data_IF_867235164719
#
_entry.id   IF_867235164719
#
_cell.length_a   1.000
_cell.length_b   1.000
_cell.length_c   1.000
_cell.angle_alpha   90.00
_cell.angle_beta   90.00
_cell.angle_gamma   90.00
#
_symmetry.space_group_name_H-M   'P 1'
#
loop_
_entity.id
_entity.type
_entity.pdbx_description
1 polymer ?
#
# COMPACT_ATOMS: atom_id res chain seq x y z
N UNK A 1 -14.23 20.46 -31.40
CA UNK A 1 -12.50 20.89 -30.74
C UNK A 1 -12.65 18.29 -29.95
N UNK A 2 -12.18 18.20 -30.82
CA UNK A 2 -11.96 16.28 -30.67
C UNK A 2 -10.91 16.25 -29.61
N UNK A 3 -11.54 16.29 -28.29
CA UNK A 3 -10.28 15.59 -27.22
C UNK A 3 -10.74 14.64 -26.57
N UNK A 4 -10.93 13.28 -26.96
CA UNK A 4 -10.97 12.39 -25.92
C UNK A 4 -9.46 11.67 -24.48
N UNK A 5 -9.88 11.67 -24.11
CA UNK A 5 -9.76 11.36 -22.60
C UNK A 5 -8.46 9.80 -23.38
N UNK A 6 -7.21 10.39 -23.14
CA UNK A 6 -6.62 8.78 -23.32
C UNK A 6 -5.59 8.92 -21.72
N UNK A 7 -5.59 7.47 -21.42
CA UNK A 7 -4.93 7.10 -19.99
C UNK A 7 -3.53 7.06 -20.27
N UNK A 8 -2.27 7.60 -19.49
CA UNK A 8 -0.85 7.86 -19.62
C UNK A 8 -0.75 6.54 -19.76
N UNK A 9 -0.15 6.38 -20.69
CA UNK A 9 0.53 5.54 -21.10
C UNK A 9 1.49 4.83 -19.95
N UNK A 10 1.39 3.52 -19.69
CA UNK A 10 2.49 3.11 -18.46
C UNK A 10 3.87 2.69 -18.85
N UNK A 11 4.85 2.74 -18.03
CA UNK A 11 5.97 2.05 -18.32
C UNK A 11 5.73 0.93 -19.05
N UNK A 12 6.45 0.77 -20.39
CA UNK A 12 6.72 -0.70 -20.82
C UNK A 12 6.80 -1.78 -19.77
N UNK A 13 6.08 -2.57 -20.03
CA UNK A 13 6.05 -3.80 -19.42
C UNK A 13 7.38 -4.61 -19.09
N UNK A 14 7.61 -5.20 -18.25
CA UNK A 14 8.86 -6.41 -18.25
C UNK A 14 8.29 -7.25 -18.96
N UNK A 15 9.40 -7.97 -20.06
CA UNK A 15 9.19 -9.14 -20.40
C UNK A 15 9.11 -10.49 -19.48
N UNK A 16 8.36 -11.37 -20.06
CA UNK A 16 8.02 -12.09 -18.72
C UNK A 16 9.34 -13.22 -18.47
N UNK A 17 10.12 -13.23 -19.17
CA UNK A 17 11.69 -13.95 -18.66
C UNK A 17 12.01 -13.39 -17.78
N UNK A 18 12.61 -11.82 -18.37
CA UNK A 18 12.80 -10.45 -17.20
C UNK A 18 12.59 -10.74 -16.28
N UNK A 19 11.11 -10.93 -15.80
CA UNK A 19 10.51 -10.35 -14.86
C UNK A 19 10.50 -11.64 -13.58
N UNK A 20 11.06 -13.14 -14.58
CA UNK A 20 11.05 -14.40 -13.98
C UNK A 20 12.08 -14.23 -12.72
N UNK A 21 13.53 -13.67 -14.06
CA UNK A 21 14.79 -13.28 -13.48
C UNK A 21 14.47 -12.55 -12.37
N UNK A 22 14.12 -11.40 -12.40
CA UNK A 22 14.14 -10.31 -11.36
C UNK A 22 13.71 -10.66 -10.28
N UNK A 23 12.29 -11.56 -10.26
CA UNK A 23 11.29 -11.78 -8.81
C UNK A 23 12.40 -12.90 -8.73
N UNK A 24 13.58 -13.92 -9.19
CA UNK A 24 14.07 -15.20 -8.64
C UNK A 24 15.47 -14.38 -7.65
N UNK A 25 16.03 -12.84 -8.45
CA UNK A 25 17.11 -12.01 -7.54
C UNK A 25 16.38 -11.36 -5.93
N UNK A 26 15.14 -10.96 -6.31
CA UNK A 26 14.53 -10.37 -5.47
C UNK A 26 14.51 -11.33 -4.45
N UNK A 27 13.60 -12.70 -4.49
CA UNK A 27 13.34 -13.72 -3.83
C UNK A 27 14.48 -14.05 -2.90
N UNK A 28 15.54 -14.59 -3.67
CA UNK A 28 17.14 -14.77 -2.88
C UNK A 28 17.43 -13.78 -1.92
N UNK A 29 17.32 -12.37 -2.27
CA UNK A 29 18.01 -11.28 -1.66
C UNK A 29 17.17 -11.45 -0.43
N UNK A 30 15.84 -11.84 -0.30
CA UNK A 30 15.08 -11.84 0.77
C UNK A 30 15.51 -13.07 1.57
N UNK A 31 15.28 -13.94 1.39
CA UNK A 31 15.69 -15.32 1.91
C UNK A 31 17.11 -15.13 2.41
N UNK A 32 18.00 -14.65 1.40
CA UNK A 32 19.32 -14.36 2.10
C UNK A 32 19.46 -13.92 3.41
N UNK A 33 19.03 -12.64 3.25
CA UNK A 33 18.60 -11.87 4.52
C UNK A 33 18.30 -12.00 5.91
N UNK A 34 16.77 -12.68 5.41
CA UNK A 34 16.23 -13.12 6.60
C UNK A 34 17.06 -14.39 7.34
N UNK A 35 17.52 -15.28 6.57
CA UNK A 35 18.66 -17.03 6.79
C UNK A 35 19.76 -16.08 7.80
N UNK A 36 20.61 -14.96 7.04
CA UNK A 36 21.58 -14.36 7.82
C UNK A 36 21.56 -13.76 8.97
N UNK A 37 20.62 -13.09 9.36
CA UNK A 37 20.25 -12.23 10.40
C UNK A 37 19.76 -12.96 11.22
N UNK A 38 18.67 -14.37 10.98
CA UNK A 38 17.84 -15.30 11.44
C UNK A 38 16.68 -14.04 12.11
N UNK A 39 16.30 -13.22 11.18
CA UNK A 39 14.78 -12.34 11.24
C UNK A 39 14.08 -13.03 11.54
N UNK A 40 12.63 -12.68 12.82
CA UNK A 40 11.46 -13.18 12.73
C UNK A 40 10.68 -12.49 12.02
N UNK A 41 9.91 -13.72 11.41
CA UNK A 41 8.81 -13.14 10.69
C UNK A 41 7.89 -11.90 10.83
N UNK A 42 7.60 -11.96 12.29
CA UNK A 42 6.70 -10.74 12.60
C UNK A 42 7.73 -9.04 12.41
N UNK A 43 9.03 -8.98 12.19
CA UNK A 43 9.51 -7.85 12.03
C UNK A 43 9.91 -7.59 10.21
N UNK A 44 9.49 -8.60 9.62
CA UNK A 44 9.41 -8.31 8.03
C UNK A 44 8.04 -7.55 7.54
N UNK A 45 8.24 -6.14 7.37
CA UNK A 45 7.37 -5.72 6.82
C UNK A 45 7.56 -4.65 5.10
N UNK A 46 5.99 -4.13 4.96
CA UNK A 46 6.45 -3.81 3.66
C UNK A 46 6.05 -2.45 3.81
N UNK A 47 6.78 -1.45 2.81
CA UNK A 47 6.21 -0.14 3.24
C UNK A 47 6.20 0.64 1.33
N UNK A 48 5.69 1.77 1.37
CA UNK A 48 5.15 1.91 0.14
C UNK A 48 4.45 3.15 0.68
N UNK A 49 4.54 4.23 -0.36
CA UNK A 49 3.94 5.78 -0.40
C UNK A 49 2.81 5.65 -2.13
N UNK A 50 1.06 5.89 -1.56
CA UNK A 50 0.44 6.04 -2.16
C UNK A 50 -0.30 7.24 -2.29
N UNK A 51 -0.53 7.47 -3.30
CA UNK A 51 -1.55 8.93 -3.75
C UNK A 51 -2.43 8.54 -3.41
N UNK A 52 -3.07 9.14 -2.38
CA UNK A 52 -4.74 9.38 -2.10
C UNK A 52 -5.11 10.96 -2.56
N UNK A 53 -6.21 10.97 -3.07
CA UNK A 53 -6.64 12.15 -3.71
C UNK A 53 -7.80 12.56 -2.34
N UNK A 54 -6.25 12.82 -1.32
CA UNK A 54 -6.87 13.87 0.15
C UNK A 54 -6.01 14.75 -0.01
N UNK A 55 -6.62 16.29 -0.09
CA UNK A 55 -5.80 17.26 0.57
C UNK A 55 -5.15 17.48 1.51
N UNK A 56 -4.09 17.26 2.13
CA UNK A 56 -3.52 17.14 3.25
C UNK A 56 -2.72 18.19 3.31
N UNK A 57 -3.42 19.09 4.31
CA UNK A 57 -2.02 19.54 5.69
C UNK A 57 -2.01 19.66 6.47
N UNK A 58 -1.37 19.41 7.66
CA UNK A 58 -1.21 19.74 9.12
C UNK A 58 0.62 19.84 8.93
N UNK A 59 0.83 20.50 9.76
CA UNK A 59 2.57 20.68 10.15
C UNK A 59 2.34 19.66 11.48
N UNK A 60 1.56 19.21 12.23
CA UNK A 60 2.00 18.30 13.60
C UNK A 60 1.61 16.89 13.34
N UNK A 61 1.95 16.30 13.78
CA UNK A 61 1.33 14.92 14.39
C UNK A 61 1.46 14.87 16.16
N UNK A 62 0.34 14.42 15.86
CA UNK A 62 0.06 14.31 17.82
C UNK A 62 0.82 12.60 17.96
N UNK A 63 1.54 12.27 18.66
CA UNK A 63 2.08 10.90 18.82
C UNK A 63 1.55 10.47 20.56
N UNK A 64 1.11 9.86 21.04
CA UNK A 64 0.92 8.94 22.38
C UNK A 64 2.67 8.01 22.33
N UNK A 65 2.87 8.12 23.11
CA UNK A 65 4.62 7.41 23.25
C UNK A 65 4.04 6.16 22.90
N UNK A 66 4.35 5.80 21.78
CA UNK A 66 4.34 4.15 21.36
C UNK A 66 5.34 3.39 22.34
N UNK A 67 4.74 2.32 22.85
CA UNK A 67 5.04 1.21 22.62
C UNK A 67 6.25 0.52 21.81
N UNK A 68 7.39 0.64 21.93
CA UNK A 68 8.16 -0.48 20.37
C UNK A 68 7.50 -1.86 20.37
N UNK A 69 7.63 -1.77 18.82
CA UNK A 69 6.72 -3.01 18.62
C UNK A 69 7.68 -4.09 18.53
N UNK A 70 9.01 -4.01 18.94
CA UNK A 70 9.93 -5.19 18.87
C UNK A 70 9.55 -5.27 20.65
N UNK A 71 8.79 -4.59 21.48
CA UNK A 71 8.64 -5.16 23.27
C UNK A 71 7.47 -6.08 23.09
N UNK A 72 6.26 -5.71 21.85
CA UNK A 72 4.83 -5.75 21.99
C UNK A 72 4.71 -7.43 21.73
N UNK A 73 6.20 -8.11 20.57
CA UNK A 73 6.08 -9.17 19.66
C UNK A 73 7.33 -9.81 20.88
N UNK A 74 7.94 -9.43 21.83
CA UNK A 74 8.83 -10.09 22.56
C UNK A 74 10.27 -10.74 22.21
N UNK A 75 10.42 -9.83 21.11
CA UNK A 75 11.77 -9.72 20.39
C UNK A 75 12.55 -8.67 20.79
N UNK A 76 13.65 -8.95 20.83
CA UNK A 76 15.33 -8.17 21.40
C UNK A 76 14.89 -6.40 20.71
N UNK A 77 15.60 -5.74 21.52
CA UNK A 77 15.75 -4.88 20.61
C UNK A 77 16.81 -4.18 19.89
N UNK A 78 17.37 -5.14 19.81
CA UNK A 78 18.89 -5.12 19.08
C UNK A 78 18.43 -6.17 17.87
N UNK A 79 17.89 -7.00 17.83
CA UNK A 79 16.86 -7.73 16.54
C UNK A 79 17.03 -7.13 15.18
N UNK A 80 17.74 -7.73 14.19
CA UNK A 80 17.32 -7.06 12.63
C UNK A 80 15.87 -7.78 12.01
N UNK A 81 15.62 -6.31 11.51
CA UNK A 81 14.64 -6.30 10.66
C UNK A 81 14.57 -6.10 9.26
N UNK A 82 13.32 -6.27 8.71
CA UNK A 82 13.49 -6.27 7.63
C UNK A 82 12.58 -5.55 6.55
N UNK A 83 12.75 -4.17 5.91
CA UNK A 83 11.80 -3.60 5.06
C UNK A 83 11.95 -3.93 3.66
N UNK A 84 11.18 -4.47 2.98
CA UNK A 84 10.33 -4.39 1.62
C UNK A 84 9.76 -2.83 1.02
N UNK A 85 10.76 -2.58 0.36
CA UNK A 85 9.75 -1.25 -0.70
C UNK A 85 10.62 -0.94 -1.80
N UNK A 86 10.07 0.25 -2.25
CA UNK A 86 10.39 0.57 -4.29
C UNK A 86 11.55 1.18 -4.24
N UNK A 87 12.23 1.37 -5.19
CA UNK A 87 13.20 2.31 -6.01
C UNK A 87 13.31 3.72 -6.05
N UNK A 88 12.06 4.19 -4.88
CA UNK A 88 11.36 5.51 -5.33
C UNK A 88 12.90 6.36 -4.66
N UNK A 89 13.08 7.06 -5.69
CA UNK A 89 14.10 8.20 -5.20
C UNK A 89 14.35 9.06 -3.87
N UNK A 90 13.14 9.82 -3.73
CA UNK A 90 12.65 10.50 -1.84
C UNK A 90 12.43 9.43 -1.12
N UNK A 91 12.45 7.51 -1.27
CA UNK A 91 13.03 6.33 0.01
C UNK A 91 14.34 6.26 -0.41
N UNK A 92 15.15 6.25 -1.46
CA UNK A 92 16.69 6.10 -1.53
C UNK A 92 17.66 7.18 -1.19
N UNK A 93 17.11 7.72 0.33
CA UNK A 93 18.06 9.56 0.59
C UNK A 93 19.11 8.95 1.06
N UNK A 94 20.59 8.73 0.94
CA UNK A 94 21.27 8.67 1.98
C UNK A 94 20.62 8.80 3.45
N UNK A 95 19.99 9.88 3.93
CA UNK A 95 19.61 9.89 5.58
C UNK A 95 18.72 9.02 5.75
N UNK A 96 17.42 8.35 4.94
CA UNK A 96 16.80 7.39 4.91
C UNK A 96 17.84 6.01 5.48
N UNK A 97 18.50 5.79 4.11
CA UNK A 97 19.31 4.71 4.48
C UNK A 97 20.08 4.58 5.77
N UNK A 98 21.05 5.46 6.11
CA UNK A 98 21.50 5.69 7.57
C UNK A 98 20.89 5.17 8.61
N UNK A 99 18.99 6.14 8.48
CA UNK A 99 18.39 5.45 9.47
C UNK A 99 17.90 4.00 9.81
N UNK A 100 17.70 3.75 8.95
CA UNK A 100 17.06 2.09 8.33
C UNK A 100 18.94 1.34 9.25
N UNK A 101 19.73 1.68 9.00
CA UNK A 101 21.52 1.17 9.37
C UNK A 101 20.87 1.25 10.82
N UNK A 102 21.00 2.50 11.25
CA UNK A 102 21.04 2.95 12.95
C UNK A 102 20.04 2.00 13.84
N UNK A 103 18.91 1.94 12.92
CA UNK A 103 18.00 0.48 13.91
C UNK A 103 18.00 -0.85 13.21
N UNK A 104 18.72 -1.02 12.97
CA UNK A 104 18.89 -2.47 12.58
C UNK A 104 18.00 -3.07 11.78
N UNK A 105 17.78 -1.74 10.68
CA UNK A 105 16.68 -2.63 9.35
C UNK A 105 17.36 -3.29 8.33
N UNK A 106 17.30 -3.90 7.68
CA UNK A 106 18.14 -4.36 6.15
C UNK A 106 16.53 -3.94 5.30
N UNK A 107 17.37 -3.36 4.26
CA UNK A 107 16.37 -3.21 3.12
C UNK A 107 16.50 -4.11 1.92
N UNK A 108 15.15 -4.57 1.34
CA UNK A 108 15.42 -5.23 0.16
C UNK A 108 14.42 -4.39 -0.95
N UNK A 109 14.90 -4.01 -1.77
CA UNK A 109 14.29 -2.92 -2.77
C UNK A 109 13.75 -4.19 -4.25
N UNK A 110 12.41 -3.51 -3.83
CA UNK A 110 11.80 -4.23 -5.28
C UNK A 110 12.04 -3.57 -6.63
N UNK A 111 12.68 -4.66 -7.56
CA UNK A 111 12.73 -4.10 -9.37
C UNK A 111 12.47 -3.86 -9.46
N UNK A 112 12.70 -2.60 -10.48
CA UNK A 112 12.10 -1.47 -10.93
C UNK A 112 11.03 -2.08 -12.17
N UNK A 113 9.42 -1.61 -12.02
CA UNK A 113 8.60 -1.46 -12.89
C UNK A 113 7.89 -3.40 -12.57
N UNK A 114 8.02 -3.59 -11.47
CA UNK A 114 7.60 -5.10 -10.84
C UNK A 114 6.66 -4.72 -9.47
N UNK A 115 6.65 -3.59 -9.37
CA UNK A 115 5.49 -2.81 -8.53
C UNK A 115 4.51 -4.04 -8.31
N UNK A 116 3.32 -4.08 -9.34
CA UNK A 116 2.31 -4.28 -9.58
C UNK A 116 2.00 -5.98 -9.38
N UNK A 117 3.56 -6.70 -8.97
CA UNK A 117 3.61 -8.02 -8.92
C UNK A 117 4.00 -8.62 -7.52
N UNK A 118 4.98 -7.73 -7.22
CA UNK A 118 6.30 -7.95 -6.03
C UNK A 118 5.79 -7.15 -5.02
N UNK A 119 5.03 -6.21 -4.79
CA UNK A 119 5.19 -4.84 -4.14
C UNK A 119 3.83 -5.45 -2.84
N UNK A 120 3.16 -6.32 -1.94
CA UNK A 120 2.43 -6.53 -1.40
C UNK A 120 1.46 -5.89 -1.24
N UNK A 121 1.68 -4.25 -0.81
CA UNK A 121 0.81 -3.10 -0.11
C UNK A 121 0.32 -2.35 -1.67
N UNK A 122 0.99 -2.83 -3.75
CA UNK A 122 0.17 -2.04 -4.64
C UNK A 122 -0.61 -3.43 -5.27
N UNK A 123 -0.47 -4.85 -4.62
CA UNK A 123 -1.17 -6.11 -4.99
C UNK A 123 -2.50 -5.66 -4.77
N UNK A 124 -2.80 -5.61 -3.20
CA UNK A 124 -3.44 -5.32 -2.51
C UNK A 124 -4.14 -4.39 -1.74
N UNK A 125 -3.23 -3.98 -0.54
CA UNK A 125 -4.18 -2.80 0.15
C UNK A 125 -4.27 -1.55 -0.25
N UNK A 126 -3.16 -1.20 -1.33
CA UNK A 126 -3.64 0.46 -2.01
C UNK A 126 -4.88 0.67 -2.85
N UNK A 127 -5.49 -0.49 -3.05
CA UNK A 127 -6.67 -0.74 -4.34
C UNK A 127 -7.94 -0.71 -2.79
N UNK A 128 -7.89 -1.68 -1.73
CA UNK A 128 -8.67 -1.53 -0.70
C UNK A 128 -8.84 -0.50 -0.13
N UNK A 129 -7.87 0.12 -0.03
CA UNK A 129 -8.25 1.55 0.97
C UNK A 129 -8.71 2.75 -0.12
N UNK A 130 -8.37 2.49 -1.06
CA UNK A 130 -9.00 3.59 -2.77
C UNK A 130 -11.02 3.36 -2.41
N UNK A 131 -10.58 1.97 -2.82
CA UNK A 131 -12.28 1.54 -2.97
C UNK A 131 -13.01 1.76 -1.81
N UNK A 132 -12.65 1.96 -0.39
CA UNK A 132 -12.99 2.21 0.99
C UNK A 132 -13.37 3.71 1.02
N UNK A 133 -12.37 4.57 0.82
CA UNK A 133 -12.25 6.06 0.61
C UNK A 133 -12.98 6.22 -0.38
N UNK A 134 -12.97 6.16 -1.72
CA UNK A 134 -13.99 6.22 -2.87
C UNK A 134 -16.10 5.84 -2.20
N UNK A 135 -15.71 5.15 -1.82
CA UNK A 135 -16.95 4.63 -1.33
C UNK A 135 -17.59 5.43 0.20
N UNK A 136 -17.39 5.47 0.96
CA UNK A 136 -17.23 6.66 1.96
C UNK A 136 -17.62 7.95 1.29
N UNK A 137 -17.09 8.63 0.12
CA UNK A 137 -17.40 9.81 -0.24
C UNK A 137 -18.25 9.93 -1.11
N UNK A 138 -18.65 9.09 -1.38
CA UNK A 138 -19.72 8.66 -2.31
C UNK A 138 -21.11 8.15 -1.58
N UNK A 139 -21.02 7.77 -0.83
CA UNK A 139 -21.86 8.03 0.05
C UNK A 139 -21.98 8.79 0.79
N UNK A 140 -21.31 9.37 1.39
CA UNK A 140 -21.24 11.30 1.95
C UNK A 140 -21.94 11.82 0.64
N UNK A 141 -22.03 12.03 -0.40
CA UNK A 141 -21.98 12.87 -1.26
C UNK A 141 -23.94 12.20 -1.73
N UNK A 142 -23.66 11.16 -1.83
CA UNK A 142 -25.11 10.33 -2.01
C UNK A 142 -26.83 10.99 -1.19
N UNK A 143 -25.72 11.24 0.37
CA UNK A 143 -26.53 11.51 1.32
C UNK A 143 -27.02 13.08 1.57
N UNK A 144 -26.02 13.68 0.96
CA UNK A 144 -25.91 15.11 1.11
C UNK A 144 -27.06 15.58 -0.32
N UNK A 145 -26.80 14.92 -1.30
CA UNK A 145 -27.78 15.58 -2.71
C UNK A 145 -29.62 15.17 -1.42
N UNK A 146 -29.42 14.06 -1.27
CA UNK A 146 -31.31 13.39 -0.83
C UNK A 146 -31.53 14.10 0.55
N UNK A 147 -30.54 14.70 1.36
CA UNK A 147 -31.08 16.02 2.13
C UNK A 147 -31.82 16.97 1.67
N UNK A 148 -30.91 17.55 0.33
CA UNK A 148 -31.79 18.43 -0.61
C UNK A 148 -32.42 18.56 -0.58
N UNK A 149 -32.97 17.31 -1.12
CA UNK A 149 -34.87 16.73 -1.50
C UNK A 149 -35.53 16.97 -0.79
N UNK A 150 -34.96 16.38 0.04
CA UNK A 150 -35.64 16.09 0.86
C UNK A 150 -36.51 17.37 2.01
N UNK A 151 -35.62 18.45 2.30
CA UNK A 151 -35.73 19.72 2.60
C UNK A 151 -36.20 20.59 1.78
N UNK A 152 -35.84 20.09 0.45
CA UNK A 152 -36.82 21.52 -0.63
C UNK A 152 -38.09 20.94 -0.83
N UNK A 153 -39.38 22.10 -0.69
CA UNK A 153 -40.64 21.78 -1.34
C UNK A 153 -40.90 21.93 -2.60
N UNK A 154 -39.85 22.48 -3.49
CA UNK A 154 -39.78 22.41 -5.05
C UNK A 154 -38.69 22.05 -5.14
N UNK A 155 -38.50 20.81 -6.69
CA UNK A 155 -38.02 19.95 -7.30
C UNK A 155 -36.28 20.96 -8.45
N UNK A 156 -36.61 22.68 -7.73
CA UNK A 156 -36.18 23.12 -8.90
C UNK A 156 -34.70 24.52 -8.09
N UNK A 157 -34.92 23.99 -6.35
CA UNK A 157 -33.88 25.07 -5.30
C UNK A 157 -32.96 23.74 -5.03
N UNK A 158 -32.15 23.00 -5.62
CA UNK A 158 -30.97 22.14 -5.13
C UNK A 158 -29.81 22.97 -5.22
N UNK A 159 -28.94 23.19 -4.35
CA UNK A 159 -27.59 24.10 -4.48
C UNK A 159 -26.67 23.23 -4.42
N UNK A 160 -25.83 23.70 -5.29
CA UNK A 160 -24.12 22.70 -5.76
C UNK A 160 -24.23 22.12 -4.26
N UNK A 161 -23.23 20.72 -4.05
CA UNK A 161 -23.00 20.25 -2.45
C UNK A 161 -21.44 20.92 -2.62
N UNK A 162 -21.05 21.01 -1.15
CA UNK A 162 -19.94 22.50 -0.53
C UNK A 162 -18.88 20.94 -0.69
N UNK A 163 -18.07 21.44 -1.83
CA UNK A 163 -16.72 20.38 -1.96
C UNK A 163 -15.30 21.73 -1.67
N UNK A 164 -15.80 22.46 -0.90
CA UNK A 164 -14.45 23.35 -0.14
C UNK A 164 -13.51 22.53 0.44
N UNK A 165 -12.07 22.85 0.20
CA UNK A 165 -11.19 21.54 0.90
C UNK A 165 -11.17 21.73 2.09
N UNK A 166 -11.39 22.60 2.59
CA UNK A 166 -11.55 23.44 4.42
C UNK A 166 -12.89 21.70 5.01
N UNK A 167 -13.79 21.68 4.37
CA UNK A 167 -14.94 20.81 4.46
C UNK A 167 -14.64 19.45 4.10
N UNK A 168 -13.91 19.31 2.69
CA UNK A 168 -13.33 17.68 2.53
C UNK A 168 -12.46 17.28 3.41
N UNK A 169 -11.39 18.20 3.89
CA UNK A 169 -10.81 17.91 4.86
C UNK A 169 -10.70 16.87 6.10
N UNK A 170 -11.92 17.85 6.83
CA UNK A 170 -12.75 17.57 7.89
C UNK A 170 -13.00 16.03 7.71
N UNK A 171 -14.08 15.57 6.69
CA UNK A 171 -14.48 14.61 6.69
C UNK A 171 -13.45 13.47 5.56
N UNK A 172 -12.87 13.76 5.22
CA UNK A 172 -11.25 12.90 4.59
C UNK A 172 -10.49 12.42 6.06
N UNK A 173 -10.59 13.32 7.10
CA UNK A 173 -9.92 13.11 8.18
C UNK A 173 -10.74 11.96 9.04
N UNK A 174 -12.00 11.78 8.67
CA UNK A 174 -12.78 11.10 9.42
C UNK A 174 -12.81 9.72 8.94
N UNK A 175 -12.64 9.68 7.71
CA UNK A 175 -12.35 8.61 6.60
C UNK A 175 -11.37 7.85 6.65
N UNK A 176 -10.03 8.47 6.86
CA UNK A 176 -8.64 8.11 7.19
C UNK A 176 -9.21 7.16 8.30
N UNK A 177 -9.65 7.41 9.53
CA UNK A 177 -9.55 6.94 10.69
C UNK A 177 -10.22 5.20 10.63
N UNK A 178 -11.72 6.10 10.24
CA UNK A 178 -12.22 4.32 9.10
C UNK A 178 -11.67 3.39 8.62
N UNK A 179 -10.99 4.22 7.63
CA UNK A 179 -9.98 3.35 6.92
C UNK A 179 -9.30 2.97 7.83
N UNK A 180 -8.66 3.33 8.80
CA UNK A 180 -7.47 2.27 9.06
C UNK A 180 -8.35 1.10 10.54
N UNK A 181 -9.59 1.49 10.53
CA UNK A 181 -9.92 0.53 11.18
C UNK A 181 -10.02 -0.62 10.42
N UNK A 182 -10.48 -0.33 9.12
CA UNK A 182 -11.39 -1.44 7.85
C UNK A 182 -10.18 -1.81 7.97
N UNK A 183 -8.84 -1.45 7.71
CA UNK A 183 -7.77 -2.23 7.35
C UNK A 183 -6.99 -3.18 8.68
N UNK A 184 -7.46 -2.71 9.56
CA UNK A 184 -6.81 -3.37 11.12
C UNK A 184 -7.55 -4.58 11.18
N UNK A 185 -9.09 -4.45 11.03
CA UNK A 185 -9.93 -5.64 11.00
C UNK A 185 -10.70 -6.56 10.22
N UNK A 186 -9.51 -6.04 8.97
CA UNK A 186 -9.17 -7.11 7.67
C UNK A 186 -7.82 -7.37 7.60
N UNK A 187 -7.06 -8.03 8.50
CA UNK A 187 -5.57 -8.64 8.31
C UNK A 187 -5.20 -9.65 7.01
N UNK A 188 -6.33 -10.14 6.49
CA UNK A 188 -6.28 -10.79 5.21
C UNK A 188 -6.09 -9.83 3.89
N UNK A 189 -6.36 -8.72 4.05
CA UNK A 189 -5.94 -7.37 2.89
C UNK A 189 -4.72 -7.64 2.78
N UNK A 190 -3.38 -7.25 3.99
CA UNK A 190 -2.24 -7.53 4.02
C UNK A 190 -1.81 -8.40 3.52
N UNK A 191 -2.22 -9.90 4.18
CA UNK A 191 -1.83 -11.25 4.16
C UNK A 191 -1.49 -11.22 2.68
N UNK A 192 -2.30 -11.28 1.98
CA UNK A 192 -3.02 -11.98 0.41
C UNK A 192 -1.50 -11.27 -0.15
N UNK A 193 -1.77 -9.74 0.15
CA UNK A 193 -0.60 -9.09 -0.81
C UNK A 193 1.13 -9.69 -0.61
N UNK A 194 1.29 -10.33 0.90
CA UNK A 194 2.55 -10.83 0.68
C UNK A 194 2.37 -12.16 0.18
N UNK A 195 1.32 -13.10 0.21
CA UNK A 195 1.20 -14.61 -0.33
C UNK A 195 1.21 -14.45 -1.88
N UNK A 196 1.12 -13.14 -2.20
CA UNK A 196 0.56 -13.07 -3.74
C UNK A 196 2.01 -12.79 -4.23
N UNK A 197 2.85 -12.03 -3.31
CA UNK A 197 4.13 -12.00 -4.04
C UNK A 197 5.41 -12.70 -3.74
N UNK A 198 4.67 -14.01 -3.36
CA UNK A 198 5.44 -15.71 -2.82
C UNK A 198 6.55 -15.24 -2.29
N UNK A 199 6.35 -14.10 -0.91
CA UNK A 199 7.43 -13.48 0.21
C UNK A 199 7.64 -14.73 0.47
N UNK A 200 6.52 -15.28 1.52
CA UNK A 200 6.23 -16.12 2.72
C UNK A 200 7.07 -17.72 2.27
N UNK A 201 6.17 -17.94 1.04
CA UNK A 201 6.59 -19.62 0.73
C UNK A 201 7.84 -19.48 0.11
N UNK A 202 8.65 -18.68 -0.01
CA UNK A 202 10.14 -18.46 -0.76
C UNK A 202 11.01 -18.60 0.38
N UNK A 203 10.62 -17.68 1.77
CA UNK A 203 10.81 -17.80 2.90
C UNK A 203 11.05 -19.22 3.91
N UNK A 204 10.10 -20.06 3.71
CA UNK A 204 9.63 -21.44 4.43
C UNK A 204 10.36 -22.27 3.34
N UNK A 205 10.47 -22.32 2.05
CA UNK A 205 11.13 -23.32 1.48
C UNK A 205 12.67 -23.23 1.23
N UNK A 206 13.04 -22.00 1.80
CA UNK A 206 14.68 -21.68 1.85
C UNK A 206 15.08 -21.33 0.10
N UNK A 207 14.02 -21.41 -0.62
CA UNK A 207 14.12 -21.38 -2.41
C UNK A 207 12.98 -20.12 -3.01
N UNK A 208 13.81 -19.36 -3.59
CA UNK A 208 12.66 -18.49 -4.46
C UNK A 208 11.79 -19.49 -5.02
N UNK A 209 10.14 -19.09 -4.99
CA UNK A 209 8.99 -19.57 -5.64
C UNK A 209 8.52 -19.09 -6.54
N UNK A 210 9.01 -19.92 -7.81
CA UNK A 210 8.71 -18.74 -9.50
C UNK A 210 7.12 -19.48 -9.39
N UNK A 211 6.16 -18.98 -10.15
CA UNK A 211 4.89 -19.12 -10.32
C UNK A 211 5.15 -19.34 -12.08
N UNK A 212 4.38 -20.94 -12.58
CA UNK A 212 4.04 -21.07 -13.25
C UNK A 212 2.80 -20.33 -14.17
N UNK A 213 2.87 -18.85 -14.32
CA UNK A 213 1.72 -17.92 -14.15
C UNK A 213 0.98 -17.90 -15.75
N UNK A 214 1.04 -18.95 -16.56
CA UNK A 214 0.21 -19.30 -17.70
C UNK A 214 -0.88 -19.45 -17.71
N UNK A 215 -1.80 -20.29 -16.64
CA UNK A 215 -3.30 -21.06 -17.07
C UNK A 215 -4.28 -20.05 -16.62
N UNK A 216 -4.42 -19.37 -15.46
CA UNK A 216 -5.37 -18.30 -15.04
C UNK A 216 -6.24 -17.35 -15.58
N UNK A 217 -5.22 -16.57 -17.01
CA UNK A 217 -5.77 -15.53 -17.21
C UNK A 217 -6.59 -15.24 -18.82
N UNK A 218 -6.76 -16.95 -19.23
CA UNK A 218 -7.16 -16.92 -20.53
C UNK A 218 -8.62 -17.35 -20.58
N UNK A 219 -9.21 -16.94 -19.35
CA UNK A 219 -10.72 -17.84 -19.02
C UNK A 219 -11.82 -16.47 -19.20
N UNK A 220 -11.57 -15.68 -19.37
CA UNK A 220 -12.53 -14.41 -19.89
C UNK A 220 -12.35 -13.80 -21.93
N UNK A 221 -13.26 -14.85 -22.41
CA UNK A 221 -13.53 -14.29 -23.71
C UNK A 221 -15.53 -13.47 -22.90
#
# INVERSE_FOLDING_TARGET
MNYTQRRGTTKAKVSVPAFNQAKKLFLQEVIGVVAMEEIPIDVIFNWDQTGLNLVPVSSWTMTSKEKKKREQINVDQDQSALAIFDCFKGQLTEKVCQYLEENNIHSVLIPPNCTDRLQPLDITVNKAVKDFLHSEFQNWYANEVAKQYLESDNDQDTAPIDLLTARMKCLGGQWLVKMFDYVSDNPSIIVHGFIAAHIPQSIDNGVPVLSNEETSRRGKQ
#
